data_IF_961507318769
#
_entry.id   IF_961507318769
#
_cell.length_a   1.000
_cell.length_b   1.000
_cell.length_c   1.000
_cell.angle_alpha   90.00
_cell.angle_beta   90.00
_cell.angle_gamma   90.00
#
_symmetry.space_group_name_H-M   'P 1'
#
loop_
_entity.id
_entity.type
_entity.pdbx_description
1 polymer ?
#
# COMPACT_ATOMS: atom_id res chain seq x y z
N UNK A 1 -8.81 5.40 -13.49
CA UNK A 1 -7.70 4.91 -13.84
C UNK A 1 -6.51 5.17 -14.57
N UNK A 2 -5.56 4.99 -14.62
CA UNK A 2 -4.93 5.63 -16.01
C UNK A 2 -4.30 5.58 -16.70
N UNK A 3 -4.69 7.78 -16.65
CA UNK A 3 -5.04 8.04 -18.46
C UNK A 3 -3.46 7.93 -19.39
N UNK A 4 -4.06 7.22 -20.63
CA UNK A 4 -3.35 6.97 -21.06
C UNK A 4 -2.32 7.60 -22.08
N UNK A 5 -2.98 8.91 -22.51
CA UNK A 5 -2.17 9.98 -22.91
C UNK A 5 -1.46 10.69 -21.72
N UNK A 6 -1.55 10.77 -20.47
CA UNK A 6 -0.82 11.73 -19.27
C UNK A 6 0.28 10.21 -19.08
N UNK A 7 -0.28 8.97 -18.99
CA UNK A 7 0.63 7.83 -19.01
C UNK A 7 2.04 8.02 -20.47
N UNK A 8 1.66 8.63 -21.46
CA UNK A 8 2.76 8.45 -22.66
C UNK A 8 3.62 9.87 -22.38
N UNK A 9 2.72 11.36 -22.18
CA UNK A 9 3.41 12.67 -21.77
C UNK A 9 4.60 12.17 -20.50
N UNK A 10 4.36 11.71 -19.13
CA UNK A 10 5.59 11.08 -18.57
C UNK A 10 6.82 10.42 -18.66
N UNK A 11 6.19 9.05 -19.94
CA UNK A 11 7.29 8.03 -20.39
C UNK A 11 8.50 9.03 -21.39
N UNK A 12 7.62 10.77 -22.08
CA UNK A 12 8.90 11.47 -22.84
C UNK A 12 9.58 12.41 -21.62
N UNK A 13 9.24 12.28 -20.29
CA UNK A 13 9.87 12.84 -19.69
C UNK A 13 11.14 11.60 -19.01
N UNK A 14 11.23 10.83 -19.32
CA UNK A 14 11.97 9.66 -18.70
C UNK A 14 13.23 9.42 -20.17
N UNK A 15 13.20 10.49 -20.49
CA UNK A 15 14.44 10.91 -21.81
C UNK A 15 13.83 9.60 -22.94
N UNK A 16 13.14 8.92 -23.30
CA UNK A 16 13.00 7.61 -23.79
C UNK A 16 13.33 8.24 -25.53
N UNK A 17 13.13 7.28 -26.16
CA UNK A 17 13.20 7.59 -27.77
C UNK A 17 11.65 7.23 -27.88
N UNK A 18 11.81 8.49 -29.73
CA UNK A 18 10.34 8.67 -30.22
C UNK A 18 9.59 7.06 -30.49
N UNK A 19 10.53 6.11 -30.82
CA UNK A 19 10.45 5.09 -31.10
C UNK A 19 9.72 4.12 -30.46
N UNK A 20 10.52 4.00 -28.54
CA UNK A 20 10.08 3.65 -27.77
C UNK A 20 8.97 4.03 -27.26
N UNK A 21 8.47 5.64 -27.15
CA UNK A 21 7.50 5.90 -26.90
C UNK A 21 6.04 5.49 -27.87
N UNK A 22 6.18 5.44 -28.79
CA UNK A 22 5.27 5.10 -29.75
C UNK A 22 5.26 3.42 -30.08
N UNK A 23 5.90 2.77 -29.52
CA UNK A 23 5.56 1.31 -29.29
C UNK A 23 5.09 1.08 -27.78
N UNK A 24 5.12 1.99 -27.06
CA UNK A 24 4.48 1.25 -25.41
C UNK A 24 2.64 2.42 -25.90
N UNK A 25 2.67 3.40 -26.94
CA UNK A 25 1.62 4.18 -27.47
C UNK A 25 0.69 3.05 -28.39
N UNK A 26 1.62 2.24 -28.75
CA UNK A 26 0.67 0.90 -29.91
C UNK A 26 0.18 -0.37 -28.55
N UNK A 27 0.92 -0.75 -27.63
CA UNK A 27 0.96 -1.26 -26.13
C UNK A 27 -0.70 -0.88 -25.95
N UNK A 28 -0.78 0.73 -25.60
CA UNK A 28 -1.71 0.42 -24.70
C UNK A 28 -3.10 0.92 -25.13
N UNK A 29 -2.93 1.46 -26.58
CA UNK A 29 -4.26 2.17 -27.84
C UNK A 29 -4.89 1.01 -28.61
N UNK A 30 -6.00 1.25 -28.58
CA UNK A 30 -7.17 0.20 -29.75
C UNK A 30 -7.13 -1.16 -29.09
N UNK A 31 -7.11 -1.18 -27.69
CA UNK A 31 -7.27 -2.10 -26.87
C UNK A 31 -8.80 -2.20 -26.64
N UNK A 32 -9.52 -3.55 -26.13
CA UNK A 32 -11.07 -3.79 -25.96
C UNK A 32 -10.99 -4.82 -25.00
N UNK A 33 -11.97 -5.19 -24.56
CA UNK A 33 -12.22 -5.82 -23.23
C UNK A 33 -13.69 -6.21 -23.14
N UNK A 34 -14.27 -7.55 -22.62
CA UNK A 34 -14.96 -8.14 -22.46
C UNK A 34 -15.09 -8.53 -21.54
N UNK A 35 -16.18 -9.66 -20.56
CA UNK A 35 -16.06 -9.89 -19.43
C UNK A 35 -17.08 -11.50 -19.37
N UNK A 36 -16.35 -12.43 -19.06
CA UNK A 36 -17.32 -13.89 -18.91
C UNK A 36 -17.71 -14.13 -17.64
N UNK A 37 -19.06 -14.53 -17.57
CA UNK A 37 -19.66 -15.12 -16.39
C UNK A 37 -19.54 -15.94 -15.71
N UNK A 38 -19.35 -16.93 -15.05
CA UNK A 38 -18.92 -18.21 -14.60
C UNK A 38 -20.05 -19.24 -15.23
N UNK A 39 -21.08 -18.55 -15.68
CA UNK A 39 -22.22 -19.71 -16.74
C UNK A 39 -21.59 -19.50 -18.23
N UNK A 40 -20.13 -18.78 -18.79
CA UNK A 40 -19.79 -18.42 -20.20
C UNK A 40 -20.64 -17.49 -20.77
N UNK A 41 -21.46 -16.75 -20.35
CA UNK A 41 -22.06 -15.59 -21.08
C UNK A 41 -21.03 -14.59 -21.35
N UNK A 42 -20.88 -14.17 -22.37
CA UNK A 42 -19.74 -12.95 -22.35
C UNK A 42 -20.24 -11.87 -22.71
N UNK A 43 -19.96 -10.74 -22.22
CA UNK A 43 -20.38 -9.32 -22.15
C UNK A 43 -20.09 -8.72 -23.88
N UNK A 44 -20.72 -7.33 -24.23
CA UNK A 44 -19.82 -7.05 -25.23
C UNK A 44 -18.48 -6.82 -25.38
N UNK A 45 -18.14 -6.43 -26.41
CA UNK A 45 -16.46 -5.97 -26.35
C UNK A 45 -16.41 -4.26 -26.21
N UNK A 46 -16.00 -4.12 -25.43
CA UNK A 46 -15.74 -2.53 -25.25
C UNK A 46 -14.50 -2.20 -25.45
N UNK A 47 -14.22 -0.90 -25.65
CA UNK A 47 -12.76 -0.63 -26.06
C UNK A 47 -12.25 0.06 -24.52
N UNK A 48 -10.69 -0.06 -24.18
CA UNK A 48 -10.20 0.17 -23.29
C UNK A 48 -9.64 1.70 -23.18
N UNK A 49 -10.32 2.76 -22.70
CA UNK A 49 -9.72 3.99 -22.92
C UNK A 49 -8.47 4.14 -21.83
N UNK A 50 -8.33 3.99 -20.78
CA UNK A 50 -7.27 3.97 -19.57
C UNK A 50 -6.86 2.67 -19.03
N UNK A 51 -6.07 3.02 -18.32
CA UNK A 51 -5.25 1.30 -17.55
C UNK A 51 -4.30 0.54 -18.25
N UNK A 52 -4.00 0.12 -17.53
CA UNK A 52 -2.82 -0.42 -17.95
C UNK A 52 -3.15 -2.04 -18.02
N UNK A 53 -2.80 -3.48 -19.16
CA UNK A 53 -3.35 -4.49 -19.39
C UNK A 53 -3.30 -5.26 -17.80
N UNK A 54 -4.41 -5.34 -16.72
CA UNK A 54 -4.08 -6.38 -16.01
C UNK A 54 -3.73 -7.42 -16.24
N UNK A 55 -2.51 -8.35 -15.95
CA UNK A 55 -1.80 -9.60 -15.46
C UNK A 55 -1.05 -9.63 -16.64
N UNK A 56 -0.44 -8.32 -17.43
CA UNK A 56 0.98 -8.37 -18.18
C UNK A 56 1.89 -7.99 -17.40
N UNK A 57 3.00 -8.52 -18.20
CA UNK A 57 4.78 -7.96 -17.71
C UNK A 57 4.35 -6.70 -17.55
N UNK A 58 4.00 -5.90 -17.94
CA UNK A 58 4.30 -4.25 -18.02
C UNK A 58 3.76 -3.61 -17.56
N UNK A 59 2.21 -3.59 -17.18
CA UNK A 59 1.33 -3.42 -16.64
C UNK A 59 1.69 -3.18 -14.90
N UNK A 60 2.19 -3.40 -14.37
CA UNK A 60 3.01 -3.12 -12.77
C UNK A 60 4.76 -2.00 -13.27
N UNK A 61 5.51 -2.11 -14.21
CA UNK A 61 6.34 -1.01 -14.56
C UNK A 61 5.69 0.34 -15.13
N UNK A 62 5.09 0.08 -15.83
CA UNK A 62 4.14 1.26 -16.72
C UNK A 62 3.20 2.12 -15.60
N UNK A 63 2.43 1.46 -14.18
CA UNK A 63 2.23 1.97 -13.12
C UNK A 63 2.96 2.86 -12.06
N UNK A 64 4.26 2.14 -11.91
CA UNK A 64 5.28 2.61 -11.31
C UNK A 64 5.80 3.61 -11.86
N UNK A 65 6.38 3.43 -12.81
CA UNK A 65 6.58 4.79 -13.50
C UNK A 65 5.43 6.03 -13.84
N UNK A 66 4.60 5.69 -14.12
CA UNK A 66 3.04 6.77 -13.41
C UNK A 66 3.28 7.77 -12.75
N UNK A 67 3.82 6.83 -11.43
CA UNK A 67 3.36 8.08 -10.23
C UNK A 67 4.54 8.18 -9.68
N UNK A 68 5.71 7.62 -10.41
CA UNK A 68 7.34 8.12 -10.21
C UNK A 68 7.39 9.50 -9.73
N UNK A 69 6.71 10.68 -9.88
CA UNK A 69 6.82 11.75 -9.48
C UNK A 69 5.98 12.33 -8.27
N UNK A 70 5.18 11.40 -8.16
CA UNK A 70 4.51 12.50 -6.15
C UNK A 70 5.54 11.98 -5.12
N UNK A 71 6.56 11.44 -5.50
CA UNK A 71 7.78 12.15 -4.06
C UNK A 71 7.51 13.56 -4.34
N UNK A 72 7.66 14.26 -5.58
CA UNK A 72 8.36 15.57 -5.80
C UNK A 72 7.28 16.59 -5.45
N UNK A 73 6.16 16.29 -4.91
CA UNK A 73 5.24 16.94 -4.63
C UNK A 73 5.03 17.37 -2.90
N UNK A 74 5.74 16.47 -2.42
CA UNK A 74 5.77 16.38 -0.63
C UNK A 74 7.07 17.26 -0.31
N UNK A 75 6.97 18.32 0.16
CA UNK A 75 7.71 19.08 1.08
C UNK A 75 7.93 18.85 2.51
N UNK A 76 7.39 18.54 3.32
CA UNK A 76 7.76 18.22 4.58
C UNK A 76 7.33 16.59 5.02
N UNK A 77 7.34 15.82 4.41
CA UNK A 77 6.81 14.50 4.96
C UNK A 77 8.17 13.50 4.07
N UNK A 78 8.21 12.71 4.55
CA UNK A 78 9.12 11.39 4.00
C UNK A 78 7.91 10.55 3.13
N UNK A 79 8.00 9.51 2.50
CA UNK A 79 6.63 8.71 2.05
C UNK A 79 7.91 7.22 1.75
N UNK A 80 6.65 6.42 1.54
CA UNK A 80 7.32 4.87 1.14
C UNK A 80 5.74 4.40 0.18
N UNK A 81 6.64 3.90 -0.78
CA UNK A 81 5.38 3.82 -1.86
C UNK A 81 5.53 2.22 -2.55
N UNK A 82 4.56 1.29 -2.91
CA UNK A 82 4.79 -0.04 -2.68
C UNK A 82 3.34 -0.12 -3.81
N UNK A 83 3.39 -0.34 -5.32
CA UNK A 83 2.58 -0.72 -6.13
C UNK A 83 1.34 0.48 -5.53
N UNK A 84 0.44 0.40 -5.36
CA UNK A 84 -0.24 1.40 -5.09
C UNK A 84 -0.33 1.94 -3.26
N UNK A 85 -0.39 1.45 -2.89
CA UNK A 85 0.10 1.53 -1.54
C UNK A 85 1.06 2.37 -1.39
N UNK A 86 0.12 4.30 -0.90
CA UNK A 86 1.48 5.45 -0.79
C UNK A 86 1.02 5.25 1.24
N UNK A 87 2.09 5.35 1.81
CA UNK A 87 2.27 6.32 2.88
C UNK A 87 3.51 7.54 2.70
N UNK A 88 2.75 8.45 3.42
CA UNK A 88 3.84 9.80 4.13
C UNK A 88 3.54 10.09 5.23
N UNK A 89 5.20 10.03 6.10
CA UNK A 89 5.37 10.68 7.49
C UNK A 89 6.49 11.31 7.83
N UNK A 90 6.12 11.80 8.71
CA UNK A 90 6.64 13.40 9.25
C UNK A 90 6.91 12.86 10.50
N UNK A 91 8.33 13.29 11.52
CA UNK A 91 8.82 13.59 12.36
C UNK A 91 8.83 15.48 13.29
N UNK A 92 8.05 14.98 14.12
CA UNK A 92 8.53 16.29 14.56
C UNK A 92 8.46 16.41 15.82
N UNK A 93 8.66 17.34 16.78
CA UNK A 93 8.81 17.67 18.25
C UNK A 93 7.24 18.00 19.31
N UNK A 94 7.26 17.58 20.58
CA UNK A 94 6.25 17.66 20.96
C UNK A 94 5.59 19.16 21.21
N UNK A 95 6.82 19.99 21.25
CA UNK A 95 6.06 21.77 21.05
C UNK A 95 5.78 22.07 19.97
N UNK A 96 6.26 21.45 18.84
CA UNK A 96 6.21 22.20 17.50
C UNK A 96 4.75 20.93 16.61
N UNK A 97 4.21 20.17 17.37
CA UNK A 97 3.00 19.63 17.54
C UNK A 97 2.13 19.78 15.89
N UNK A 98 1.46 21.39 16.14
CA UNK A 98 0.35 21.92 15.47
C UNK A 98 1.44 22.86 14.33
N UNK A 99 2.81 22.70 14.55
CA UNK A 99 3.09 23.00 13.11
C UNK A 99 3.31 22.10 12.05
N UNK A 100 3.74 20.65 12.67
CA UNK A 100 4.21 19.67 12.42
C UNK A 100 2.57 19.33 11.42
N UNK A 101 1.62 19.13 12.33
CA UNK A 101 0.23 18.31 12.21
C UNK A 101 -0.28 19.25 10.69
N UNK A 102 -0.20 20.76 10.76
CA UNK A 102 -0.44 21.92 9.31
C UNK A 102 0.96 21.15 8.33
N UNK A 103 1.97 20.96 8.41
CA UNK A 103 2.60 21.37 6.85
C UNK A 103 2.38 19.87 6.54
N UNK A 104 1.91 18.25 7.20
CA UNK A 104 1.96 17.04 7.41
C UNK A 104 0.46 16.81 6.09
N UNK A 105 -0.46 18.13 7.10
CA UNK A 105 -2.05 18.23 6.19
C UNK A 105 -1.45 19.17 5.00
N UNK A 106 -0.90 19.67 4.75
CA UNK A 106 -0.53 21.09 3.38
C UNK A 106 -0.17 19.38 2.17
N UNK A 107 0.91 19.11 2.89
CA UNK A 107 1.78 17.21 1.96
C UNK A 107 0.59 16.61 1.72
N UNK A 108 -0.62 16.08 3.06
CA UNK A 108 -1.90 15.41 2.52
C UNK A 108 -2.52 16.30 0.98
N UNK A 109 -2.79 17.20 1.26
CA UNK A 109 -3.37 17.94 0.39
C UNK A 109 -3.15 18.47 -1.26
N UNK A 110 -2.10 18.51 -1.24
CA UNK A 110 -1.05 18.32 -2.18
C UNK A 110 -1.27 16.80 -2.98
N UNK A 111 -0.89 15.74 -2.73
CA UNK A 111 -1.07 14.17 -2.84
C UNK A 111 -3.00 14.34 -3.39
N UNK A 112 -3.56 14.76 -2.96
CA UNK A 112 -4.93 14.99 -3.21
C UNK A 112 -5.22 15.33 -4.89
N UNK A 113 -4.65 16.63 -4.36
CA UNK A 113 -4.16 17.59 -5.99
C UNK A 113 -4.11 16.90 -6.51
N UNK A 114 -2.31 16.16 -6.68
CA UNK A 114 -1.92 15.68 -7.56
C UNK A 114 -2.62 14.31 -8.49
N UNK A 115 -3.51 13.54 -7.19
CA UNK A 115 -3.88 12.31 -7.89
C UNK A 115 -5.55 12.56 -8.45
N UNK A 116 -5.67 13.84 -8.29
CA UNK A 116 -6.85 14.25 -9.18
C UNK A 116 -6.45 14.87 -10.49
N UNK A 117 -5.25 15.28 -10.31
CA UNK A 117 -4.69 15.94 -11.61
C UNK A 117 -3.80 14.88 -12.63
N UNK A 118 -3.90 13.72 -12.18
CA UNK A 118 -3.49 12.72 -12.39
C UNK A 118 -4.53 11.71 -13.15
N UNK A 119 -6.14 11.95 -12.84
CA UNK A 119 -6.86 10.91 -13.04
C UNK A 119 -6.89 9.74 -11.87
N UNK A 120 -6.76 10.01 -10.97
CA UNK A 120 -6.56 8.81 -10.12
C UNK A 120 -7.78 9.16 -8.90
N UNK A 121 -7.51 8.36 -8.64
CA UNK A 121 -8.98 8.71 -6.97
C UNK A 121 -8.11 7.61 -5.43
N UNK A 122 -7.99 8.62 -4.85
CA UNK A 122 -7.75 7.98 -3.29
C UNK A 122 -8.90 7.48 -2.97
N UNK A 123 -8.67 6.04 -2.20
CA UNK A 123 -9.40 5.46 -1.32
C UNK A 123 -9.36 6.20 -0.06
N UNK A 124 -10.52 6.96 0.26
CA UNK A 124 -10.78 7.95 1.63
C UNK A 124 -10.97 6.62 2.46
N UNK A 125 -12.39 5.63 2.30
CA UNK A 125 -12.46 4.60 2.98
C UNK A 125 -11.03 4.00 3.62
N UNK A 126 -10.02 3.72 3.06
CA UNK A 126 -8.56 2.98 3.49
C UNK A 126 -7.81 3.73 4.02
N UNK A 127 -7.93 5.26 3.42
CA UNK A 127 -6.67 6.11 4.12
C UNK A 127 -7.55 6.27 5.73
N UNK A 128 -6.15 6.27 6.35
CA UNK A 128 -6.13 6.42 7.49
C UNK A 128 -5.05 7.48 8.35
N UNK A 129 -5.36 7.95 9.39
CA UNK A 129 -3.80 9.00 9.88
C UNK A 129 -3.30 8.00 11.52
N UNK A 130 -2.41 7.97 11.52
CA UNK A 130 -1.88 7.28 13.03
C UNK A 130 -0.53 8.43 13.61
N UNK A 131 -0.59 8.90 14.76
CA UNK A 131 0.32 9.55 15.65
C UNK A 131 0.81 8.24 16.33
N UNK A 132 2.07 8.34 15.89
CA UNK A 132 3.29 7.56 16.52
C UNK A 132 4.04 7.78 17.36
N UNK A 133 4.79 7.48 18.68
CA UNK A 133 5.24 7.84 19.50
C UNK A 133 5.58 7.19 20.98
N UNK A 134 6.26 7.14 21.72
CA UNK A 134 6.76 6.80 22.95
C UNK A 134 5.57 6.52 24.01
N UNK A 135 4.69 5.83 24.85
CA UNK A 135 3.47 5.95 25.64
C UNK A 135 3.31 7.00 26.36
N UNK A 136 4.62 7.52 26.79
CA UNK A 136 4.53 8.70 27.64
C UNK A 136 4.70 9.96 26.68
N UNK A 137 4.92 10.28 25.31
CA UNK A 137 4.57 10.88 24.22
C UNK A 137 2.83 10.97 24.12
N UNK A 138 2.56 9.47 23.56
CA UNK A 138 1.24 10.08 22.95
C UNK A 138 0.02 9.72 24.20
N UNK A 139 0.46 9.65 25.39
CA UNK A 139 -0.63 10.25 26.71
C UNK A 139 -0.78 11.66 26.94
N UNK A 140 0.41 12.50 26.15
CA UNK A 140 -0.43 13.89 26.28
C UNK A 140 -1.03 14.40 24.97
N UNK A 141 -1.67 13.63 24.37
CA UNK A 141 -2.52 13.96 23.35
C UNK A 141 -3.78 12.59 23.55
N UNK A 142 -5.26 13.61 23.82
CA UNK A 142 -6.18 12.81 23.41
C UNK A 142 -6.67 12.93 21.94
N UNK A 143 -6.55 11.57 21.21
CA UNK A 143 -6.93 11.80 19.92
C UNK A 143 -7.99 11.99 19.21
N UNK A 144 -9.23 11.98 20.80
CA UNK A 144 -10.83 12.21 20.36
C UNK A 144 -10.68 13.78 20.06
N UNK A 145 -10.07 15.04 20.45
CA UNK A 145 -10.03 16.30 20.08
C UNK A 145 -8.73 16.74 19.39
N UNK A 146 -7.91 15.77 18.86
CA UNK A 146 -6.69 16.26 17.82
C UNK A 146 -7.54 16.91 16.20
N UNK A 147 -6.71 17.98 16.33
CA UNK A 147 -7.05 18.59 14.97
C UNK A 147 -7.22 17.41 13.86
N UNK A 148 -8.87 16.92 13.07
CA UNK A 148 -8.00 16.55 12.03
C UNK A 148 -7.54 16.92 10.42
N UNK A 149 -7.13 15.61 10.43
CA UNK A 149 -6.50 15.72 8.34
C UNK A 149 -7.41 15.72 7.70
N UNK A 150 -7.66 17.04 6.96
CA UNK A 150 -8.53 16.89 5.94
C UNK A 150 -8.12 16.40 4.24
N UNK A 151 -8.74 15.07 4.06
CA UNK A 151 -8.71 14.50 2.42
C UNK A 151 -9.76 14.51 1.58
N UNK A 152 -9.65 15.81 0.70
CA UNK A 152 -10.68 15.64 -0.24
C UNK A 152 -12.49 16.32 0.51
N UNK A 153 -12.12 17.39 1.24
CA UNK A 153 -13.05 17.72 2.21
C UNK A 153 -13.58 17.03 3.71
N UNK A 154 -12.84 16.00 3.41
CA UNK A 154 -13.27 14.64 4.68
C UNK A 154 -12.39 14.50 5.70
N UNK A 155 -12.95 14.71 7.07
CA UNK A 155 -12.05 14.17 7.95
C UNK A 155 -10.79 12.35 7.78
N UNK A 156 -9.90 12.75 7.93
CA UNK A 156 -9.37 11.58 8.39
C UNK A 156 -9.67 10.86 9.93
N UNK A 157 -10.36 9.50 9.79
CA UNK A 157 -9.71 9.04 11.07
C UNK A 157 -8.07 8.99 11.40
N UNK A 158 -7.64 9.07 12.83
CA UNK A 158 -7.05 8.33 13.44
C UNK A 158 -7.64 6.98 13.73
N UNK A 159 -6.20 6.28 14.04
CA UNK A 159 -6.19 4.63 13.66
C UNK A 159 -5.06 4.32 14.63
N UNK A 160 -5.44 3.05 16.05
CA UNK A 160 -4.62 2.76 16.67
C UNK A 160 -3.97 1.83 16.06
N UNK A 161 -4.22 1.38 15.45
CA UNK A 161 -3.54 -0.07 14.91
C UNK A 161 -4.02 0.05 13.45
N UNK A 162 -2.80 0.06 12.55
CA UNK A 162 -2.99 -0.44 10.37
C UNK A 162 -2.49 -1.19 10.17
N UNK A 163 -2.92 -2.00 9.18
CA UNK A 163 -2.03 -2.67 8.75
C UNK A 163 -1.20 -2.40 7.25
N UNK A 164 -0.22 -2.18 7.46
CA UNK A 164 0.49 -2.21 6.16
C UNK A 164 1.41 -3.50 5.79
N UNK A 165 1.08 -3.25 4.19
CA UNK A 165 1.79 -4.60 3.19
C UNK A 165 2.18 -5.62 3.95
N UNK A 166 0.79 -6.06 5.19
CA UNK A 166 0.87 -7.61 5.61
C UNK A 166 1.54 -7.27 7.14
N UNK A 167 1.91 -6.38 7.78
CA UNK A 167 2.21 -6.18 9.01
C UNK A 167 1.30 -5.32 9.98
N UNK A 168 1.25 -5.56 10.64
CA UNK A 168 -0.08 -4.73 11.80
C UNK A 168 0.54 -3.47 12.95
N UNK A 169 0.49 -2.67 12.62
CA UNK A 169 1.46 -1.43 13.20
C UNK A 169 0.98 -0.66 14.44
N UNK A 170 1.20 -0.59 15.07
CA UNK A 170 0.56 0.19 16.86
C UNK A 170 1.46 1.86 16.59
N UNK A 171 0.93 2.95 17.10
CA UNK A 171 1.44 3.86 17.88
C UNK A 171 2.66 3.87 18.52
N UNK A 172 3.09 2.71 19.41
CA UNK A 172 4.42 2.77 20.02
C UNK A 172 5.26 1.87 19.73
N UNK A 173 4.51 1.33 18.26
CA UNK A 173 5.29 -0.10 17.77
C UNK A 173 5.99 -1.10 18.62
N UNK A 174 4.63 -1.51 19.47
CA UNK A 174 4.45 -2.66 20.28
C UNK A 174 3.71 -3.68 19.27
N UNK A 175 4.25 -4.78 19.08
CA UNK A 175 4.35 -5.86 18.42
C UNK A 175 3.12 -7.32 18.75
N UNK A 176 2.61 -6.78 19.64
CA UNK A 176 1.86 -7.87 20.69
C UNK A 176 0.40 -8.01 19.32
N UNK A 177 -0.01 -6.67 18.47
CA UNK A 177 -1.23 -6.87 17.84
C UNK A 177 -1.04 -8.29 16.59
N UNK A 178 0.43 -7.54 15.87
CA UNK A 178 1.37 -8.46 14.68
C UNK A 178 1.34 -9.90 15.45
N UNK A 179 1.96 -10.00 16.27
CA UNK A 179 2.29 -11.40 16.73
C UNK A 179 0.46 -12.23 17.00
N UNK A 180 0.03 -11.59 17.27
CA UNK A 180 -1.55 -12.09 17.69
C UNK A 180 -1.86 -12.83 16.77
N UNK A 181 -1.79 -12.15 15.56
CA UNK A 181 -2.18 -12.17 13.95
C UNK A 181 -1.53 -13.02 13.07
N UNK A 182 -0.23 -13.06 13.40
CA UNK A 182 0.55 -14.25 12.87
C UNK A 182 0.32 -15.62 13.58
N UNK A 183 0.01 -15.42 14.84
CA UNK A 183 0.03 -16.79 15.83
C UNK A 183 -1.30 -17.38 15.32
N UNK A 184 -2.75 -16.30 15.34
CA UNK A 184 -3.63 -17.07 14.27
C UNK A 184 -3.74 -17.48 13.28
N UNK A 185 -2.99 -17.12 12.30
CA UNK A 185 -2.63 -17.57 10.90
C UNK A 185 -2.10 -19.07 11.00
N UNK A 186 -0.98 -19.01 11.96
CA UNK A 186 -0.32 -20.17 11.77
C UNK A 186 -1.21 -21.55 11.92
N UNK A 187 -2.12 -20.87 13.79
CA UNK A 187 -2.86 -22.08 14.07
C UNK A 187 -4.08 -22.59 13.39
N UNK A 188 -4.41 -21.20 12.35
CA UNK A 188 -5.61 -21.87 10.96
C UNK A 188 -4.85 -23.08 10.35
N UNK A 189 -3.39 -22.73 9.73
CA UNK A 189 -2.73 -23.95 9.05
C UNK A 189 -2.80 -25.22 9.66
N UNK A 190 -1.97 -24.69 10.81
CA UNK A 190 -1.62 -25.99 11.51
C UNK A 190 -3.34 -27.03 11.97
N UNK A 191 -4.18 -26.68 12.09
CA UNK A 191 -5.43 -26.96 12.08
C UNK A 191 -6.21 -27.85 10.82
N UNK A 192 -6.05 -27.26 10.40
CA UNK A 192 -6.09 -27.75 8.22
C UNK A 192 -5.33 -28.83 8.54
N UNK A 193 -4.11 -29.09 8.92
CA UNK A 193 -2.74 -29.41 8.40
C UNK A 193 -3.34 -31.00 9.30
N UNK A 194 -3.84 -30.75 10.33
CA UNK A 194 -4.36 -31.90 11.35
C UNK A 194 -5.13 -33.04 10.90
N UNK A 195 -6.20 -32.50 10.10
CA UNK A 195 -7.31 -33.10 9.27
C UNK A 195 -6.59 -34.08 8.50
N UNK A 196 -5.18 -33.89 7.91
CA UNK A 196 -4.56 -34.59 7.51
C UNK A 196 -3.49 -35.66 7.68
N UNK A 197 -2.90 -35.69 9.16
CA UNK A 197 -2.65 -36.26 9.75
C UNK A 197 -2.22 -37.84 9.90
N UNK A 198 -2.98 -38.32 9.50
CA UNK A 198 -3.28 -39.65 9.54
C UNK A 198 -3.24 -40.12 8.13
N UNK A 199 -3.32 -39.25 6.81
CA UNK A 199 -2.97 -40.17 5.52
C UNK A 199 -1.26 -39.51 5.01
N UNK A 200 -0.85 -38.69 5.84
CA UNK A 200 0.72 -38.16 5.28
C UNK A 200 1.77 -38.82 5.91
N UNK A 201 2.86 -38.85 5.04
CA UNK A 201 4.13 -39.22 5.72
C UNK A 201 4.44 -38.66 6.66
N UNK A 202 5.52 -38.58 7.77
CA UNK A 202 6.67 -37.90 8.56
C UNK A 202 6.77 -36.42 7.40
N UNK A 203 7.88 -37.23 6.49
CA UNK A 203 8.24 -36.27 5.31
C UNK A 203 7.63 -35.18 4.57
N UNK A 204 6.22 -35.61 4.18
CA UNK A 204 5.30 -34.99 3.52
C UNK A 204 5.08 -33.78 4.49
N UNK A 205 4.52 -34.36 6.14
CA UNK A 205 4.04 -33.29 7.07
C UNK A 205 5.08 -31.96 7.26
N UNK A 206 6.02 -32.26 7.59
CA UNK A 206 7.51 -31.13 7.27
C UNK A 206 7.68 -30.69 6.44
N UNK A 207 8.04 -30.69 5.09
CA UNK A 207 7.77 -30.18 3.74
C UNK A 207 6.22 -29.39 3.78
N UNK A 208 5.14 -29.50 4.16
CA UNK A 208 3.72 -28.87 4.34
C UNK A 208 3.84 -27.61 5.80
N UNK A 209 4.79 -27.75 6.96
CA UNK A 209 4.93 -27.07 7.87
C UNK A 209 6.19 -25.58 7.10
N UNK A 210 7.21 -26.46 6.64
CA UNK A 210 7.74 -25.50 5.83
C UNK A 210 8.16 -24.54 5.14
N UNK A 211 7.04 -25.19 3.82
CA UNK A 211 6.47 -24.09 2.89
C UNK A 211 4.77 -23.51 3.06
N UNK A 212 4.30 -23.62 4.60
CA UNK A 212 2.93 -23.23 4.86
C UNK A 212 2.98 -22.29 5.93
N UNK A 213 3.99 -22.28 7.16
CA UNK A 213 3.94 -22.37 8.01
C UNK A 213 5.22 -20.98 8.75
N UNK A 214 6.56 -21.48 7.78
CA UNK A 214 7.59 -20.56 8.19
C UNK A 214 7.47 -19.53 6.86
N UNK A 215 6.72 -19.44 6.13
CA UNK A 215 6.48 -17.80 5.54
C UNK A 215 5.91 -16.88 6.34
N UNK A 216 5.30 -17.44 7.11
CA UNK A 216 4.42 -16.61 7.96
C UNK A 216 5.38 -15.79 8.79
N UNK A 217 6.17 -16.29 9.40
CA UNK A 217 7.39 -15.94 10.24
C UNK A 217 8.25 -15.11 9.53
N UNK A 218 8.68 -15.96 7.96
CA UNK A 218 9.84 -14.93 7.46
C UNK A 218 9.37 -14.09 6.67
N UNK A 219 8.02 -13.91 6.39
CA UNK A 219 7.86 -12.32 5.80
C UNK A 219 8.13 -11.16 5.67
N UNK A 220 8.39 -10.94 6.83
CA UNK A 220 8.40 -9.58 7.86
C UNK A 220 9.81 -9.85 8.26
N UNK A 221 10.70 -10.79 8.68
CA UNK A 221 11.60 -10.80 9.15
C UNK A 221 13.00 -9.45 9.20
N UNK A 222 13.07 -9.01 7.92
CA UNK A 222 13.65 -7.45 8.15
C UNK A 222 13.13 -6.29 9.22
N UNK A 223 11.94 -6.17 8.99
CA UNK A 223 10.88 -5.60 9.60
C UNK A 223 11.74 -5.35 11.28
N UNK A 224 11.50 -7.15 11.78
CA UNK A 224 11.54 -7.10 13.26
C UNK A 224 13.07 -6.65 14.04
N UNK A 225 13.66 -7.34 12.52
CA UNK A 225 15.45 -7.39 13.07
C UNK A 225 15.74 -5.90 13.23
N UNK A 226 15.16 -4.91 12.31
CA UNK A 226 15.99 -3.45 12.74
C UNK A 226 14.57 -2.66 13.40
N UNK A 227 13.95 -3.50 13.81
CA UNK A 227 13.05 -2.64 15.05
C UNK A 227 13.45 -2.85 16.40
N UNK A 228 13.73 -4.17 16.57
CA UNK A 228 14.58 -4.41 18.30
C UNK A 228 16.20 -4.54 18.53
N UNK A 229 16.71 -4.49 16.84
CA UNK A 229 18.04 -3.79 17.73
C UNK A 229 18.53 -2.53 18.49
N UNK A 230 17.39 -1.22 18.15
CA UNK A 230 17.60 -0.13 18.88
C UNK A 230 17.14 -0.40 20.69
N UNK A 231 16.77 -1.26 20.67
CA UNK A 231 15.91 -1.63 22.26
C UNK A 231 17.01 -1.91 23.81
N UNK A 232 17.97 -2.49 22.79
CA UNK A 232 19.10 -2.94 23.75
C UNK A 232 20.73 -2.19 24.37
#
# INVERSE_FOLDING_TARGET
MVPHQLLLQKLRNFNLSDSTVRWFASYLMQRTQAVTDSGGGESAWLPTTSGVPQGSVLGPLLFILFINDLPDILVHSKHMMFADDLQIYSSFFPADFTQGLKNFSRDVSAVSAWARANGLALNRAKTQVMLMGSDIFLERFDISILPRVILDGMALPYSTVVKSLGVWIQPNLDSETHVNQVVKRVHRVLYSLRHYRRALTKQIRKELVESLIFPHFDYACAVYNDLFQNRT
#
